data_IF_960320026131
#
_entry.id   IF_960320026131
#
_cell.length_a   1.000
_cell.length_b   1.000
_cell.length_c   1.000
_cell.angle_alpha   90.00
_cell.angle_beta   90.00
_cell.angle_gamma   90.00
#
_symmetry.space_group_name_H-M   'P 1'
#
loop_
_entity.id
_entity.type
_entity.pdbx_description
1 polymer ?
#
# COMPACT_ATOMS: atom_id res chain seq x y z
N UNK A 1 -14.81 -11.99 36.40
CA UNK A 1 -13.72 -12.45 37.25
C UNK A 1 -12.60 -12.20 36.34
N UNK A 2 -12.15 -10.93 37.32
CA UNK A 2 -10.97 -10.10 37.05
C UNK A 2 -9.38 -10.64 37.33
N UNK A 3 -8.53 -10.99 35.74
CA UNK A 3 -7.59 -11.48 35.80
C UNK A 3 -6.57 -10.51 36.44
N UNK A 4 -5.62 -10.66 37.76
CA UNK A 4 -4.90 -10.01 38.18
C UNK A 4 -3.55 -9.98 36.96
N UNK A 5 -3.02 -8.85 36.61
CA UNK A 5 -1.94 -8.54 35.98
C UNK A 5 -0.59 -8.74 36.84
N UNK A 6 0.14 -9.63 37.05
CA UNK A 6 0.85 -9.52 37.83
C UNK A 6 1.97 -8.29 37.49
N UNK A 7 2.29 -7.13 38.33
CA UNK A 7 3.29 -6.66 38.16
C UNK A 7 4.72 -7.33 38.49
N UNK A 8 5.53 -7.18 37.50
CA UNK A 8 7.13 -7.41 37.32
C UNK A 8 8.10 -6.54 37.63
N UNK A 9 8.37 -6.45 39.39
CA UNK A 9 9.02 -5.20 39.51
C UNK A 9 11.01 -5.95 38.44
N UNK A 10 11.59 -5.12 37.69
CA UNK A 10 12.85 -5.55 37.30
C UNK A 10 14.10 -4.41 37.92
N UNK A 11 13.45 -4.28 39.39
CA UNK A 11 14.49 -3.93 39.61
C UNK A 11 15.61 -4.85 40.62
N UNK A 12 15.59 -6.27 40.08
CA UNK A 12 16.58 -6.96 41.04
C UNK A 12 17.02 -8.16 40.46
N UNK A 13 17.68 -7.49 39.32
CA UNK A 13 18.82 -8.85 38.41
C UNK A 13 20.12 -8.41 38.52
N UNK A 14 20.90 -8.58 39.33
CA UNK A 14 22.04 -8.77 39.56
C UNK A 14 23.47 -9.78 38.77
N UNK A 15 23.61 -8.59 37.70
CA UNK A 15 25.08 -9.30 36.91
C UNK A 15 25.68 -10.28 36.98
N UNK A 16 25.29 -11.71 37.08
CA UNK A 16 26.31 -12.70 36.40
C UNK A 16 26.88 -12.15 34.86
N UNK A 17 28.32 -12.07 35.10
CA UNK A 17 29.07 -11.90 33.81
C UNK A 17 29.49 -13.16 32.76
N UNK A 18 28.48 -13.56 32.24
CA UNK A 18 28.34 -14.17 30.92
C UNK A 18 28.50 -13.49 29.71
N UNK A 19 29.84 -13.08 28.94
CA UNK A 19 29.53 -12.85 27.73
C UNK A 19 28.18 -12.97 26.65
N UNK A 20 27.23 -12.03 27.07
CA UNK A 20 25.84 -11.91 26.02
C UNK A 20 26.50 -11.17 25.20
N UNK A 21 26.58 -12.23 23.41
CA UNK A 21 26.44 -11.45 22.75
C UNK A 21 25.67 -10.25 22.86
N UNK A 22 25.43 -9.04 22.98
CA UNK A 22 24.79 -8.17 23.03
C UNK A 22 23.96 -8.59 21.28
N UNK A 23 22.45 -9.27 21.63
CA UNK A 23 21.50 -9.04 20.09
C UNK A 23 21.42 -7.70 20.07
N UNK A 24 21.54 -7.57 18.68
CA UNK A 24 21.41 -5.78 18.70
C UNK A 24 19.89 -5.53 18.04
N UNK A 25 18.77 -5.98 18.98
CA UNK A 25 17.85 -6.14 18.49
C UNK A 25 17.37 -4.37 17.91
N UNK A 26 18.00 -3.75 17.93
CA UNK A 26 18.20 -2.56 17.42
C UNK A 26 18.21 -2.42 15.72
N UNK A 27 18.85 -2.97 15.49
CA UNK A 27 19.32 -3.50 14.00
C UNK A 27 17.98 -4.27 13.48
N UNK A 28 17.01 -4.94 13.89
CA UNK A 28 15.78 -5.61 13.22
C UNK A 28 14.61 -4.92 12.79
N UNK A 29 14.50 -3.86 13.71
CA UNK A 29 13.24 -2.94 12.95
C UNK A 29 14.11 -1.39 12.64
N UNK A 30 14.75 -1.53 11.99
CA UNK A 30 15.73 -0.63 11.48
C UNK A 30 15.10 -0.78 10.15
N UNK A 31 14.83 0.49 9.09
CA UNK A 31 14.67 0.50 7.82
C UNK A 31 16.29 -0.09 7.07
N UNK A 32 16.42 -1.10 6.47
CA UNK A 32 17.61 -1.48 5.51
C UNK A 32 18.05 -0.82 4.76
N UNK A 33 17.42 0.11 4.36
CA UNK A 33 17.31 1.48 3.27
C UNK A 33 17.16 3.14 4.55
N UNK A 34 18.10 4.15 3.89
CA UNK A 34 18.02 5.10 4.53
C UNK A 34 16.90 6.15 4.04
N UNK A 35 15.68 6.56 4.69
CA UNK A 35 14.86 7.21 5.23
C UNK A 35 14.66 8.58 4.60
N UNK A 36 14.09 9.37 4.26
CA UNK A 36 14.28 10.62 4.57
C UNK A 36 13.57 11.12 5.88
N UNK A 37 14.38 12.48 6.32
CA UNK A 37 14.15 13.33 7.63
C UNK A 37 13.14 13.46 7.88
N UNK A 38 12.37 12.52 8.85
CA UNK A 38 11.20 13.00 9.30
C UNK A 38 10.72 14.22 10.40
N UNK A 39 9.81 14.91 9.54
CA UNK A 39 9.28 16.59 10.36
C UNK A 39 8.48 16.04 10.58
N UNK A 40 7.72 16.47 11.86
CA UNK A 40 6.29 17.02 11.97
C UNK A 40 5.71 18.51 11.54
N UNK A 41 4.87 18.48 11.38
CA UNK A 41 4.14 19.97 11.07
C UNK A 41 3.52 20.74 11.86
N UNK A 42 3.76 21.78 12.29
CA UNK A 42 3.14 22.45 12.88
C UNK A 42 1.51 22.88 11.78
N UNK A 43 0.54 22.08 12.01
CA UNK A 43 -0.69 22.67 10.89
C UNK A 43 -1.02 24.19 11.69
N UNK A 44 -1.55 24.76 10.00
CA UNK A 44 -2.63 26.14 10.17
C UNK A 44 -3.55 25.39 11.09
N UNK A 45 -4.20 26.23 12.02
CA UNK A 45 -5.45 25.80 12.79
C UNK A 45 -6.58 26.08 12.15
N UNK A 46 -6.55 27.26 10.61
CA UNK A 46 -7.75 27.05 9.79
C UNK A 46 -7.38 25.53 9.18
N UNK A 47 -6.20 25.09 8.77
CA UNK A 47 -6.49 23.33 8.04
C UNK A 47 -7.18 22.80 9.08
N UNK A 48 -6.74 22.46 10.37
CA UNK A 48 -7.75 21.91 11.28
C UNK A 48 -9.28 22.15 10.95
N UNK A 49 -9.45 23.13 11.25
CA UNK A 49 -10.90 23.83 11.42
C UNK A 49 -11.63 23.59 10.30
N UNK A 50 -11.04 23.05 9.19
CA UNK A 50 -11.27 22.79 7.42
C UNK A 50 -11.96 21.41 7.20
N UNK A 51 -11.13 20.74 8.23
CA UNK A 51 -11.38 19.31 8.31
C UNK A 51 -12.03 18.82 9.73
N UNK A 52 -12.49 19.36 10.23
CA UNK A 52 -13.91 19.54 11.35
C UNK A 52 -15.02 20.16 10.62
N UNK A 53 -15.02 20.84 10.29
CA UNK A 53 -16.17 21.14 9.34
C UNK A 53 -16.72 20.27 8.51
N UNK A 54 -15.64 19.74 7.49
CA UNK A 54 -16.00 18.27 6.65
C UNK A 54 -16.59 17.19 7.20
N UNK A 55 -16.78 17.01 8.73
CA UNK A 55 -17.06 15.85 9.09
C UNK A 55 -18.54 14.88 8.59
N UNK A 56 -19.32 16.07 8.82
CA UNK A 56 -20.90 16.26 7.81
C UNK A 56 -21.08 15.51 6.81
N UNK A 57 -19.96 16.35 6.15
CA UNK A 57 -19.55 15.77 4.73
C UNK A 57 -19.11 14.68 4.50
N UNK A 58 -18.10 13.89 5.40
CA UNK A 58 -17.69 12.67 5.29
C UNK A 58 -18.59 11.46 5.15
N UNK A 59 -19.45 12.02 7.03
CA UNK A 59 -20.33 10.77 6.97
C UNK A 59 -21.48 10.73 5.94
N UNK A 60 -21.66 11.74 4.89
CA UNK A 60 -22.76 11.47 3.65
C UNK A 60 -21.74 11.11 2.84
N UNK A 61 -20.99 11.18 2.35
CA UNK A 61 -20.17 11.18 1.38
C UNK A 61 -18.87 9.98 1.31
N UNK A 62 -18.38 9.52 2.08
CA UNK A 62 -17.18 8.91 2.47
C UNK A 62 -17.85 7.83 2.84
N UNK A 63 -17.97 7.58 4.49
CA UNK A 63 -18.48 5.95 5.04
C UNK A 63 -20.12 6.02 4.01
N UNK A 64 -20.51 6.08 3.51
CA UNK A 64 -21.23 5.80 2.18
C UNK A 64 -20.66 4.94 1.60
N UNK A 65 -19.08 5.32 1.12
CA UNK A 65 -18.38 4.02 0.06
C UNK A 65 -17.97 2.83 1.17
N UNK A 66 -18.34 2.30 2.18
CA UNK A 66 -17.74 1.64 3.45
C UNK A 66 -18.80 0.28 2.46
N UNK A 67 -18.47 -1.03 3.06
CA UNK A 67 -19.53 -2.22 3.11
C UNK A 67 -20.28 -2.58 4.15
N UNK A 68 -21.66 -3.19 4.28
CA UNK A 68 -21.57 -3.11 5.64
C UNK A 68 -21.40 -4.63 5.54
N UNK A 69 -20.80 -4.94 6.40
CA UNK A 69 -19.78 -6.16 6.85
C UNK A 69 -20.42 -7.61 6.41
N UNK A 70 -21.90 -7.61 6.60
CA UNK A 70 -22.70 -8.67 5.68
C UNK A 70 -22.53 -9.01 4.51
N UNK A 71 -22.07 -7.50 3.82
CA UNK A 71 -22.23 -7.55 2.11
C UNK A 71 -20.89 -7.96 1.87
N UNK A 72 -19.78 -7.99 2.49
CA UNK A 72 -18.24 -7.64 2.10
C UNK A 72 -18.04 -9.00 1.86
N UNK A 73 -17.32 -9.82 0.82
CA UNK A 73 -16.53 -11.10 0.57
C UNK A 73 -16.11 -11.73 1.77
N UNK A 74 -15.84 -12.94 1.69
CA UNK A 74 -15.06 -12.93 2.92
C UNK A 74 -13.54 -13.96 2.20
N UNK A 75 -12.55 -14.48 2.47
CA UNK A 75 -11.44 -15.19 2.03
C UNK A 75 -12.05 -16.70 1.47
N UNK A 76 -12.84 -16.72 2.22
CA UNK A 76 -13.28 -18.73 2.18
C UNK A 76 -14.28 -18.64 1.19
N UNK A 77 -14.77 -17.84 0.79
CA UNK A 77 -15.82 -17.67 -1.08
C UNK A 77 -14.66 -17.26 -1.74
N UNK A 78 -13.38 -17.80 -1.64
CA UNK A 78 -12.35 -17.54 -3.06
C UNK A 78 -11.78 -19.02 -2.92
N UNK A 79 -12.11 -19.95 -1.66
CA UNK A 79 -10.81 -20.99 -0.92
C UNK A 79 -11.46 -21.94 -0.85
N UNK A 80 -10.73 -23.48 -1.11
CA UNK A 80 -11.62 -25.02 -0.69
C UNK A 80 -11.74 -24.32 0.70
N UNK A 81 -13.21 -25.03 0.54
CA UNK A 81 -14.55 -25.23 2.03
C UNK A 81 -13.70 -26.60 2.71
N UNK A 82 -12.92 -26.12 4.19
CA UNK A 82 -12.36 -26.87 4.84
C UNK A 82 -12.70 -28.22 5.68
N UNK A 83 -14.32 -28.05 5.01
CA UNK A 83 -14.90 -29.44 5.93
C UNK A 83 -15.60 -30.23 4.56
N UNK A 84 -15.65 -29.47 3.66
CA UNK A 84 -16.06 -30.48 2.50
C UNK A 84 -15.10 -31.38 1.72
N UNK A 85 -16.10 -32.79 1.61
CA UNK A 85 -15.47 -33.67 1.10
C UNK A 85 -14.43 -33.87 0.01
N UNK A 86 -14.44 -32.02 -0.99
CA UNK A 86 -13.90 -32.57 -2.41
C UNK A 86 -12.95 -31.38 -1.73
N UNK A 87 -12.15 -30.75 0.00
CA UNK A 87 -11.44 -30.01 0.02
C UNK A 87 -9.77 -30.51 -0.57
N UNK A 88 -9.40 -31.84 -0.31
CA UNK A 88 -8.20 -31.99 -0.85
C UNK A 88 -7.77 -32.18 -2.11
N UNK A 89 -8.81 -32.41 -2.95
CA UNK A 89 -9.35 -32.08 -4.30
C UNK A 89 -9.32 -30.83 -5.38
N UNK A 90 -9.63 -30.08 -4.32
CA UNK A 90 -9.92 -28.40 -4.40
C UNK A 90 -7.88 -27.94 -4.39
N UNK A 91 -7.54 -28.43 -3.53
CA UNK A 91 -5.80 -28.05 -3.14
C UNK A 91 -5.19 -28.89 -4.21
N UNK A 92 -5.56 -29.70 -4.48
CA UNK A 92 -4.72 -30.53 -5.86
C UNK A 92 -5.07 -29.65 -7.15
N UNK A 93 -5.77 -29.19 -7.25
CA UNK A 93 -6.05 -28.61 -8.66
C UNK A 93 -5.33 -27.49 -8.66
N UNK A 94 -5.45 -26.51 -7.63
CA UNK A 94 -5.04 -25.35 -7.28
C UNK A 94 -3.36 -25.72 -7.46
N UNK A 95 -2.49 -26.64 -6.92
CA UNK A 95 -1.37 -27.28 -7.22
C UNK A 95 -0.90 -27.17 -8.62
N UNK A 96 -1.81 -28.08 -9.28
CA UNK A 96 -1.92 -28.57 -10.46
C UNK A 96 -1.78 -27.23 -12.31
N UNK A 97 -2.91 -26.24 -11.41
CA UNK A 97 -3.14 -25.24 -12.41
C UNK A 97 -2.10 -24.70 -12.27
N UNK A 98 -1.38 -24.23 -10.97
CA UNK A 98 -0.13 -23.02 -10.43
C UNK A 98 1.14 -23.83 -11.09
N UNK A 99 1.80 -24.84 -11.09
CA UNK A 99 2.63 -25.83 -11.47
C UNK A 99 3.40 -25.41 -12.45
N UNK A 100 2.53 -25.13 -13.32
CA UNK A 100 3.40 -24.26 -15.09
C UNK A 100 3.82 -22.99 -15.09
N UNK A 101 2.92 -22.48 -14.10
CA UNK A 101 3.25 -20.72 -14.10
C UNK A 101 4.67 -20.42 -13.98
N UNK A 102 5.17 -19.48 -14.36
CA UNK A 102 6.25 -19.11 -14.27
C UNK A 102 6.54 -18.50 -12.88
N UNK A 103 8.29 -18.49 -12.43
CA UNK A 103 8.14 -17.91 -11.27
C UNK A 103 8.07 -16.46 -10.88
N UNK A 104 8.62 -15.43 -12.09
CA UNK A 104 8.15 -14.71 -12.21
C UNK A 104 6.98 -13.85 -11.55
N UNK A 105 5.76 -14.80 -11.84
CA UNK A 105 4.71 -14.39 -11.63
C UNK A 105 4.18 -14.21 -10.45
N UNK A 106 4.90 -15.17 -9.89
CA UNK A 106 4.61 -15.65 -7.94
C UNK A 106 5.72 -14.83 -7.57
N UNK A 107 7.05 -14.19 -7.89
CA UNK A 107 7.60 -12.92 -7.26
C UNK A 107 6.17 -11.46 -7.32
N UNK A 108 5.62 -11.57 -8.46
CA UNK A 108 4.62 -10.12 -8.47
C UNK A 108 3.79 -10.40 -7.46
N UNK A 109 3.02 -11.48 -7.71
CA UNK A 109 2.07 -11.74 -6.71
C UNK A 109 2.34 -11.94 -4.89
N UNK A 110 3.36 -12.35 -5.06
CA UNK A 110 4.27 -12.27 -3.00
C UNK A 110 4.49 -10.83 -3.24
N UNK A 111 5.11 -10.24 -3.88
CA UNK A 111 5.07 -8.50 -3.47
C UNK A 111 3.88 -8.14 -3.50
N UNK A 112 2.57 -8.19 -4.43
CA UNK A 112 1.82 -7.77 -3.83
C UNK A 112 1.26 -7.91 -2.97
N UNK A 113 1.06 -9.33 -2.29
CA UNK A 113 0.46 -9.79 -1.34
C UNK A 113 1.30 -9.14 0.24
N UNK A 114 2.70 -8.96 0.37
CA UNK A 114 3.32 -8.57 1.25
C UNK A 114 2.91 -6.93 1.33
N UNK A 115 2.86 -6.32 0.78
CA UNK A 115 2.25 -4.77 -0.05
C UNK A 115 0.35 -5.23 1.00
N UNK A 116 0.04 -5.72 0.86
CA UNK A 116 -1.60 -5.97 1.13
C UNK A 116 -1.15 -6.33 2.80
N UNK A 117 -0.21 -6.93 3.31
CA UNK A 117 0.04 -7.51 4.85
C UNK A 117 0.14 -6.41 5.52
N UNK A 118 0.60 -5.31 5.06
CA UNK A 118 1.50 -4.27 5.54
C UNK A 118 0.31 -3.32 6.39
N UNK A 119 -0.89 -3.37 6.40
CA UNK A 119 -1.92 -2.60 6.32
C UNK A 119 -1.92 -2.32 8.13
N UNK A 120 -1.02 -2.59 9.07
CA UNK A 120 -1.02 -2.20 10.45
C UNK A 120 -0.44 -0.34 9.98
N UNK A 121 0.42 -0.93 9.60
CA UNK A 121 1.62 0.63 8.87
C UNK A 121 0.89 1.73 8.64
N UNK A 122 -0.11 1.15 7.65
CA UNK A 122 -0.68 2.40 7.04
C UNK A 122 -2.09 2.80 7.99
N UNK A 123 -3.08 1.81 8.60
CA UNK A 123 -3.53 2.53 9.56
C UNK A 123 -2.55 3.36 10.83
N UNK A 124 -1.60 2.94 10.66
CA UNK A 124 -0.55 3.93 11.82
C UNK A 124 -0.05 5.07 11.31
N UNK A 125 -0.20 5.24 9.93
CA UNK A 125 0.37 6.37 9.36
C UNK A 125 -0.53 7.17 9.33
N UNK A 126 -2.32 6.96 8.64
CA UNK A 126 -3.39 7.06 8.82
C UNK A 126 -3.57 7.93 10.12
N UNK A 127 -3.63 7.29 11.44
CA UNK A 127 -3.88 7.79 12.37
C UNK A 127 -2.72 9.13 12.55
N UNK A 128 -2.11 9.45 12.22
CA UNK A 128 -0.87 10.37 12.49
C UNK A 128 -1.11 11.57 11.88
N UNK A 129 -2.16 11.35 10.97
CA UNK A 129 -2.67 12.71 10.14
C UNK A 129 -3.23 13.60 11.13
N UNK A 130 -3.11 15.00 11.45
CA UNK A 130 -3.63 15.92 12.31
C UNK A 130 -5.07 16.19 12.21
N UNK A 131 -5.81 16.71 12.63
CA UNK A 131 -7.28 16.83 12.88
C UNK A 131 -8.83 15.44 11.92
N UNK A 132 -7.46 14.49 11.99
CA UNK A 132 -8.69 13.47 11.27
C UNK A 132 -7.78 12.17 12.23
N UNK A 133 -7.07 12.35 12.91
CA UNK A 133 -6.75 10.91 14.49
C UNK A 133 -7.88 10.89 15.33
N UNK A 134 -8.26 9.48 15.42
CA UNK A 134 -8.62 8.54 16.16
C UNK A 134 -7.58 8.32 17.77
N UNK A 135 -8.18 9.40 18.86
CA UNK A 135 -6.88 9.40 19.91
C UNK A 135 -7.12 8.73 20.73
N UNK A 136 -8.44 8.13 20.51
CA UNK A 136 -9.20 7.07 21.67
C UNK A 136 -9.43 5.16 21.18
N UNK A 137 -9.02 5.14 19.71
CA UNK A 137 -8.84 4.27 18.97
C UNK A 137 -10.63 3.70 18.85
N UNK A 138 -11.66 4.27 19.20
CA UNK A 138 -13.51 4.19 19.27
C UNK A 138 -14.01 5.69 19.14
N UNK A 139 -13.15 6.53 18.53
CA UNK A 139 -13.73 7.55 18.19
C UNK A 139 -14.94 7.76 16.93
N UNK A 140 -16.06 8.72 17.41
CA UNK A 140 -16.95 8.69 16.55
C UNK A 140 -17.33 9.57 15.40
N UNK A 141 -15.73 10.09 15.28
CA UNK A 141 -15.69 10.82 14.23
C UNK A 141 -15.73 10.33 12.69
N UNK A 142 -16.50 10.51 11.78
CA UNK A 142 -16.39 10.15 10.10
C UNK A 142 -15.24 9.69 10.07
N UNK A 143 -13.96 10.35 10.42
CA UNK A 143 -12.82 10.05 9.61
C UNK A 143 -12.04 8.99 10.28
N UNK A 144 -12.20 8.82 11.90
CA UNK A 144 -12.11 8.06 12.56
C UNK A 144 -12.54 6.64 12.48
N UNK A 145 -13.39 6.61 12.22
CA UNK A 145 -15.05 5.40 11.42
C UNK A 145 -14.23 5.15 10.08
N UNK A 146 -13.96 5.97 9.04
CA UNK A 146 -13.36 4.95 7.77
C UNK A 146 -12.12 4.82 8.09
N UNK A 147 -10.67 5.48 8.71
CA UNK A 147 -10.14 4.60 8.30
C UNK A 147 -9.95 3.49 9.43
N UNK A 148 -10.46 2.83 10.21
CA UNK A 148 -10.94 1.44 10.70
C UNK A 148 -11.48 0.62 9.86
N UNK A 149 -12.98 1.20 9.41
CA UNK A 149 -13.17 0.54 8.81
C UNK A 149 -12.76 0.07 7.47
N UNK A 150 -11.85 1.39 6.34
CA UNK A 150 -11.45 1.03 5.90
C UNK A 150 -10.31 -0.11 5.83
N UNK A 151 -9.35 -0.20 6.78
CA UNK A 151 -8.29 -0.89 7.47
C UNK A 151 -8.67 -2.68 7.53
N UNK A 152 -10.74 -2.86 8.25
CA UNK A 152 -10.75 -3.95 7.74
C UNK A 152 -11.30 -4.66 6.98
N UNK A 153 -11.41 -3.87 5.96
CA UNK A 153 -11.80 -4.14 4.33
C UNK A 153 -10.43 -4.51 3.60
N UNK A 154 -9.60 -3.84 3.73
CA UNK A 154 -7.97 -4.03 3.30
C UNK A 154 -7.32 -5.41 4.06
N UNK A 155 -7.54 -5.58 4.88
CA UNK A 155 -6.71 -6.44 6.18
C UNK A 155 -7.52 -8.18 5.35
N UNK A 156 -8.63 -7.97 4.56
CA UNK A 156 -8.94 -9.51 3.81
C UNK A 156 -8.24 -9.78 2.92
N UNK A 157 -7.80 -8.43 1.79
CA UNK A 157 -6.64 -8.62 0.45
C UNK A 157 -5.89 -9.35 0.68
N UNK A 158 -4.78 -9.27 1.93
CA UNK A 158 -3.73 -9.70 1.90
C UNK A 158 -3.86 -11.23 2.95
N UNK A 159 -4.78 -11.27 3.28
CA UNK A 159 -5.01 -12.89 4.29
C UNK A 159 -5.50 -13.40 3.11
N UNK A 160 -6.44 -13.11 2.03
CA UNK A 160 -6.88 -14.35 1.33
C UNK A 160 -5.58 -14.40 -0.35
N UNK A 161 -4.83 -13.39 -0.45
CA UNK A 161 -3.30 -13.38 -1.63
C UNK A 161 -2.21 -14.44 -0.67
N UNK A 162 -2.24 -14.43 0.81
CA UNK A 162 -1.04 -15.28 1.84
C UNK A 162 -1.90 -16.56 1.35
N UNK A 163 -3.05 -17.09 1.91
CA UNK A 163 -3.68 -18.28 1.70
C UNK A 163 -3.55 -19.15 0.58
N UNK A 164 -3.86 -18.24 -0.39
CA UNK A 164 -3.96 -18.44 -2.31
C UNK A 164 -2.41 -19.27 -2.10
N UNK A 165 -1.24 -17.93 -2.03
CA UNK A 165 0.04 -18.34 -2.43
C UNK A 165 0.58 -19.73 -1.34
N UNK A 166 -0.04 -20.19 0.26
CA UNK A 166 0.46 -21.10 0.79
C UNK A 166 -0.37 -22.38 0.00
N UNK A 167 -1.35 -22.13 -0.38
CA UNK A 167 -1.90 -23.70 -0.92
C UNK A 167 -1.48 -23.99 -2.33
N UNK A 168 -1.09 -23.23 -3.01
CA UNK A 168 -0.08 -23.01 -4.41
C UNK A 168 1.05 -24.05 -4.25
N UNK A 169 1.52 -24.08 -2.88
CA UNK A 169 2.75 -24.57 -2.91
C UNK A 169 4.35 -23.51 -3.29
N UNK A 170 4.12 -23.17 -3.96
CA UNK A 170 5.38 -22.34 -5.24
C UNK A 170 5.95 -21.37 -4.37
N UNK A 171 5.64 -21.10 -3.39
CA UNK A 171 6.74 -20.05 -2.63
C UNK A 171 7.50 -20.29 -1.39
N UNK A 172 8.54 -19.69 -0.79
CA UNK A 172 9.09 -20.18 0.79
C UNK A 172 7.84 -19.40 1.77
N UNK A 173 6.92 -19.64 2.25
CA UNK A 173 6.31 -19.16 2.91
C UNK A 173 6.84 -18.18 4.72
N UNK A 174 7.78 -19.01 4.59
CA UNK A 174 8.91 -18.62 6.04
C UNK A 174 9.51 -17.43 5.81
N UNK A 175 10.60 -17.38 4.47
CA UNK A 175 10.78 -16.37 3.82
C UNK A 175 9.68 -14.84 4.04
N UNK A 176 9.11 -15.24 3.14
CA UNK A 176 7.56 -14.37 2.90
C UNK A 176 7.23 -13.76 4.43
N UNK A 177 7.07 -14.53 5.39
CA UNK A 177 6.55 -14.30 6.68
C UNK A 177 7.53 -13.10 7.10
N UNK A 178 8.66 -13.74 7.26
CA UNK A 178 9.88 -12.86 7.92
C UNK A 178 9.69 -11.43 7.29
N UNK A 179 9.60 -11.77 5.46
CA UNK A 179 9.22 -10.08 4.74
C UNK A 179 8.52 -9.06 5.63
N UNK A 180 7.26 -9.82 5.79
CA UNK A 180 6.19 -8.78 6.18
C UNK A 180 6.51 -8.41 7.64
N UNK A 181 7.17 -9.23 8.28
CA UNK A 181 7.69 -8.66 9.50
C UNK A 181 8.61 -7.77 9.86
N UNK A 182 9.63 -7.79 8.58
CA UNK A 182 10.42 -6.78 8.57
C UNK A 182 9.71 -5.49 7.99
N UNK A 183 9.32 -5.46 6.98
CA UNK A 183 8.20 -3.91 6.87
C UNK A 183 7.42 -3.69 7.58
N UNK A 184 6.82 -4.72 8.23
CA UNK A 184 5.62 -3.89 9.59
C UNK A 184 6.43 -2.97 10.16
N UNK A 185 7.81 -3.74 10.55
CA UNK A 185 8.78 -3.52 12.31
C UNK A 185 9.54 -2.32 11.55
N UNK A 186 9.96 -1.76 10.19
CA UNK A 186 10.56 -0.99 9.70
C UNK A 186 9.60 0.29 9.78
N UNK A 187 8.30 -0.03 9.31
CA UNK A 187 7.25 0.80 9.00
C UNK A 187 7.28 1.36 7.99
N UNK A 188 6.96 2.92 7.76
CA UNK A 188 6.77 3.14 5.99
C UNK A 188 7.72 4.46 5.70
N UNK A 189 7.54 5.13 4.80
CA UNK A 189 8.47 6.32 4.39
C UNK A 189 7.66 7.05 3.43
N UNK A 190 5.89 7.35 3.79
CA UNK A 190 5.06 8.08 2.98
C UNK A 190 5.19 9.21 2.47
N UNK A 191 6.51 10.14 3.42
CA UNK A 191 7.16 11.39 2.85
C UNK A 191 5.87 12.37 3.14
N UNK A 192 4.68 12.36 4.22
CA UNK A 192 3.79 13.36 4.64
C UNK A 192 3.58 13.25 5.77
N UNK A 193 4.01 12.80 6.90
CA UNK A 193 4.31 13.38 7.73
C UNK A 193 2.89 12.99 8.71
N UNK A 194 2.74 14.31 9.14
CA UNK A 194 1.38 14.22 9.99
C UNK A 194 0.36 15.55 8.92
N UNK A 195 0.80 15.47 8.09
CA UNK A 195 0.15 17.03 7.40
C UNK A 195 -1.25 15.95 6.20
N UNK A 196 -2.25 15.95 6.74
CA UNK A 196 -3.84 15.22 6.04
C UNK A 196 -3.92 15.71 4.35
N UNK A 197 -3.42 16.93 3.97
CA UNK A 197 -3.69 17.53 3.20
C UNK A 197 -2.45 16.25 2.47
N UNK A 198 -1.35 15.96 2.58
CA UNK A 198 -0.35 15.13 1.63
C UNK A 198 -0.69 13.96 1.82
N UNK A 199 -1.27 13.49 2.82
CA UNK A 199 -1.66 12.16 3.35
C UNK A 199 -3.05 11.85 1.72
N UNK A 200 -3.86 12.50 1.97
CA UNK A 200 -5.26 12.50 1.26
C UNK A 200 -4.98 12.22 0.03
N UNK A 201 -3.91 13.11 -1.02
CA UNK A 201 -3.12 13.00 -2.30
C UNK A 201 -2.71 12.05 -2.01
N UNK A 202 -1.92 11.17 -1.44
CA UNK A 202 -0.69 10.38 -1.29
C UNK A 202 -1.80 9.09 -1.17
N UNK A 203 -2.77 8.72 -0.31
CA UNK A 203 -3.71 7.62 -0.59
C UNK A 203 -4.66 7.62 -1.94
N UNK A 204 -4.87 8.38 -2.16
CA UNK A 204 -5.80 8.90 -3.30
C UNK A 204 -5.27 8.52 -4.86
N UNK A 205 -3.37 8.32 -4.68
CA UNK A 205 -2.22 8.06 -5.83
C UNK A 205 -2.76 6.55 -5.23
N UNK A 206 -2.08 6.17 -4.93
CA UNK A 206 -1.85 4.74 -3.85
C UNK A 206 -3.65 3.76 -4.16
N UNK A 207 -4.21 3.78 -3.95
CA UNK A 207 -5.81 3.06 -4.14
C UNK A 207 -6.15 3.02 -5.60
N UNK A 208 -5.44 4.14 -6.37
CA UNK A 208 -5.54 3.93 -7.92
C UNK A 208 -4.05 2.95 -8.29
N UNK A 209 -3.29 3.03 -7.83
CA UNK A 209 -2.12 2.55 -7.78
C UNK A 209 -2.47 0.42 -7.69
N UNK A 210 -3.03 0.41 -6.58
CA UNK A 210 -3.64 -1.38 -6.53
C UNK A 210 -5.23 -1.47 -6.94
N UNK A 211 -5.12 -0.34 -7.47
CA UNK A 211 -6.80 -0.94 -8.39
C UNK A 211 -5.96 -1.33 -9.45
N UNK A 212 -4.96 -0.93 -10.56
CA UNK A 212 -4.48 -1.51 -11.59
C UNK A 212 -3.51 -1.85 -11.17
N UNK A 213 -2.86 -2.39 -10.16
CA UNK A 213 -1.94 -3.70 -10.17
C UNK A 213 -2.53 -5.11 -10.04
N UNK A 214 -4.13 -5.10 -9.53
CA UNK A 214 -4.56 -6.50 -9.13
C UNK A 214 -5.58 -6.25 -10.60
N UNK A 215 -6.04 -5.43 -10.78
CA UNK A 215 -6.77 -5.16 -12.38
C UNK A 215 -5.72 -6.07 -13.25
N UNK A 216 -4.63 -5.54 -13.50
CA UNK A 216 -3.92 -6.25 -14.30
C UNK A 216 -2.93 -7.95 -13.99
N UNK A 217 -2.88 -8.09 -12.88
CA UNK A 217 -2.49 -9.42 -12.24
C UNK A 217 -4.14 -10.11 -12.42
N UNK A 218 -4.67 -10.24 -12.37
CA UNK A 218 -6.24 -10.73 -12.98
C UNK A 218 -6.02 -10.81 -14.07
N UNK A 219 -5.69 -10.02 -15.03
CA UNK A 219 -5.51 -10.29 -16.76
C UNK A 219 -4.58 -10.88 -17.12
N UNK A 220 -3.27 -10.40 -16.31
CA UNK A 220 -2.51 -11.65 -16.22
C UNK A 220 -2.39 -13.47 -15.77
N UNK A 221 -3.32 -13.23 -14.51
CA UNK A 221 -3.51 -14.59 -14.35
C UNK A 221 -4.81 -15.38 -14.55
N UNK A 222 -5.77 -14.56 -15.70
CA UNK A 222 -6.68 -15.08 -16.83
C UNK A 222 -6.08 -15.91 -18.30
N UNK A 223 -4.93 -14.70 -18.34
CA UNK A 223 -4.42 -15.17 -19.65
C UNK A 223 -3.56 -16.41 -19.55
N UNK A 224 -3.05 -16.59 -18.33
CA UNK A 224 -2.19 -17.88 -18.36
C UNK A 224 -3.17 -19.26 -17.70
N UNK A 225 -4.55 -19.11 -17.31
CA UNK A 225 -5.25 -19.95 -17.59
C UNK A 225 -5.73 -20.32 -15.46
N UNK A 226 -5.00 -19.40 -14.71
CA UNK A 226 -5.30 -19.24 -13.24
C UNK A 226 -6.71 -18.59 -13.55
N UNK A 227 -8.00 -19.18 -13.35
CA UNK A 227 -9.22 -18.01 -13.48
C UNK A 227 -9.62 -18.32 -12.43
N UNK A 228 -9.15 -18.97 -11.64
CA UNK A 228 -9.63 -18.14 -9.76
C UNK A 228 -8.73 -17.06 -8.82
N UNK A 229 -7.18 -17.12 -9.21
CA UNK A 229 -6.60 -15.94 -8.95
C UNK A 229 -7.12 -15.08 -9.68
N UNK A 230 -7.91 -15.24 -10.82
CA UNK A 230 -8.10 -14.09 -11.70
C UNK A 230 -9.70 -13.30 -10.99
N UNK A 231 -10.47 -14.18 -10.47
CA UNK A 231 -11.43 -13.78 -10.04
C UNK A 231 -11.00 -13.09 -8.25
N UNK A 232 -10.13 -13.40 -7.74
CA UNK A 232 -9.53 -13.07 -6.53
C UNK A 232 -8.87 -11.41 -6.56
N UNK A 233 -8.14 -11.49 -7.62
CA UNK A 233 -7.47 -10.22 -7.75
C UNK A 233 -8.73 -9.44 -8.86
N UNK A 234 -9.52 -9.44 -9.29
CA UNK A 234 -10.92 -8.95 -9.94
C UNK A 234 -11.81 -8.02 -8.58
N UNK A 235 -11.60 -9.21 -7.64
CA UNK A 235 -12.10 -8.85 -6.43
C UNK A 235 -11.56 -7.30 -5.96
N UNK A 236 -10.56 -8.06 -5.37
CA UNK A 236 -9.63 -6.90 -4.63
C UNK A 236 -9.83 -5.15 -5.81
N UNK A 237 -9.21 -5.60 -6.64
CA UNK A 237 -9.40 -4.52 -8.05
C UNK A 237 -10.59 -3.52 -7.47
N UNK A 238 -12.14 -4.49 -7.27
CA UNK A 238 -13.13 -3.74 -6.97
C UNK A 238 -13.35 -3.16 -5.78
N UNK A 239 -12.86 -3.54 -4.63
CA UNK A 239 -12.51 -2.96 -3.53
C UNK A 239 -11.66 -1.23 -3.62
N UNK A 240 -10.68 -2.01 -4.19
CA UNK A 240 -9.93 -0.34 -4.71
C UNK A 240 -10.00 0.35 -5.27
N UNK A 241 -11.05 0.18 -6.60
CA UNK A 241 -11.60 1.50 -6.82
C UNK A 241 -12.76 1.96 -5.99
N UNK A 242 -13.19 1.71 -5.14
CA UNK A 242 -14.11 1.67 -4.11
C UNK A 242 -13.40 3.09 -3.05
N UNK A 243 -12.36 2.68 -2.72
CA UNK A 243 -11.56 2.99 -1.85
C UNK A 243 -10.85 4.58 -2.50
N UNK A 244 -10.78 4.19 -3.79
CA UNK A 244 -9.89 5.32 -4.86
C UNK A 244 -10.81 6.31 -4.85
N UNK A 245 -12.42 5.92 -4.58
CA UNK A 245 -13.61 6.59 -5.07
C UNK A 245 -13.53 7.77 -3.82
N UNK A 246 -13.11 7.15 -2.67
CA UNK A 246 -13.20 8.00 -1.54
C UNK A 246 -12.49 8.89 -1.29
N UNK A 247 -11.01 8.81 -1.36
CA UNK A 247 -9.94 9.17 -1.29
C UNK A 247 -10.08 10.50 -2.51
N UNK A 248 -9.98 10.26 -3.74
CA UNK A 248 -10.34 11.33 -4.61
C UNK A 248 -11.38 12.47 -4.51
N UNK A 249 -12.37 11.79 -3.86
CA UNK A 249 -13.58 13.33 -3.65
C UNK A 249 -13.06 13.48 -1.89
N UNK A 250 -12.41 13.26 -1.23
CA UNK A 250 -11.70 14.17 -0.23
C UNK A 250 -10.99 15.19 -0.78
N UNK A 251 -10.09 15.18 -1.57
CA UNK A 251 -9.42 15.79 -1.93
C UNK A 251 -9.98 16.68 -2.94
N UNK A 252 -10.76 16.08 -4.31
CA UNK A 252 -11.72 17.35 -5.12
C UNK A 252 -12.39 18.11 -3.65
N UNK A 253 -12.84 17.79 -2.31
CA UNK A 253 -13.39 18.38 -1.60
C UNK A 253 -12.24 19.80 -0.72
N UNK A 254 -11.56 19.26 -0.94
CA UNK A 254 -10.21 20.29 -0.39
C UNK A 254 -10.03 21.49 -1.67
N UNK A 255 -9.86 20.81 -3.17
CA UNK A 255 -9.70 21.72 -3.86
C UNK A 255 -10.86 22.53 -3.71
N UNK A 256 -11.77 22.69 -3.56
CA UNK A 256 -13.25 23.23 -3.83
C UNK A 256 -13.32 24.14 -2.38
N UNK A 257 -12.94 24.16 -1.67
CA UNK A 257 -12.39 24.38 0.04
C UNK A 257 -11.02 25.59 0.18
N UNK A 258 -10.17 24.83 0.20
CA UNK A 258 -8.73 25.05 -0.20
C UNK A 258 -8.16 25.19 -1.23
N UNK A 259 -8.21 26.00 -2.64
CA UNK A 259 -7.30 25.21 -3.51
C UNK A 259 -5.88 25.50 -3.65
N UNK A 260 -5.76 27.02 -3.15
CA UNK A 260 -4.65 27.34 -2.85
C UNK A 260 -3.56 26.32 -1.98
N UNK A 261 -3.74 25.47 -0.92
CA UNK A 261 -3.17 24.86 -0.18
C UNK A 261 -2.88 23.53 -0.62
N UNK A 262 -4.19 23.38 -1.19
CA UNK A 262 -4.41 21.79 -1.63
C UNK A 262 -3.62 21.48 -2.91
N UNK A 263 -3.34 22.62 -3.91
CA UNK A 263 -2.49 22.49 -5.13
C UNK A 263 -1.04 22.48 -4.58
N UNK A 264 -0.62 23.38 -3.28
CA UNK A 264 0.52 23.55 -2.88
C UNK A 264 1.04 21.97 -2.61
N UNK A 265 0.17 21.39 -1.85
CA UNK A 265 0.28 19.78 -1.23
C UNK A 265 0.55 18.98 -2.29
N UNK A 266 -0.39 19.15 -3.30
CA UNK A 266 -0.56 18.07 -4.55
C UNK A 266 1.30 18.34 -4.73
N UNK A 267 1.64 19.22 -5.14
CA UNK A 267 2.95 19.60 -6.07
C UNK A 267 4.20 19.16 -5.12
N UNK A 268 3.86 19.60 -3.62
CA UNK A 268 4.92 19.42 -2.88
C UNK A 268 4.88 17.28 -2.82
N UNK A 269 3.69 16.67 -3.00
CA UNK A 269 3.89 15.30 -3.10
C UNK A 269 4.67 14.66 -3.89
N UNK A 270 4.26 15.48 -5.45
CA UNK A 270 4.71 15.34 -6.66
C UNK A 270 6.24 14.77 -6.74
N UNK A 271 7.27 16.43 -6.27
CA UNK A 271 8.69 16.71 -6.14
C UNK A 271 8.97 15.45 -4.93
N UNK A 272 8.08 14.86 -3.99
CA UNK A 272 8.80 14.31 -3.03
C UNK A 272 9.13 12.85 -4.11
N UNK A 273 8.26 12.78 -4.90
CA UNK A 273 7.87 11.29 -5.76
C UNK A 273 6.92 10.28 -4.61
N UNK A 274 5.66 10.07 -4.73
CA UNK A 274 4.71 8.97 -4.57
C UNK A 274 5.39 8.03 -4.91
N UNK A 275 5.87 6.94 -3.71
CA UNK A 275 6.45 5.58 -3.69
C UNK A 275 5.59 4.31 -3.24
N UNK A 276 5.18 3.32 -3.80
CA UNK A 276 4.60 2.38 -3.14
C UNK A 276 4.58 2.29 -1.61
N UNK A 277 3.95 1.81 -0.59
CA UNK A 277 4.14 1.68 0.75
C UNK A 277 4.80 0.62 1.01
N UNK A 278 5.08 -0.40 0.41
CA UNK A 278 5.90 -1.22 0.57
C UNK A 278 7.54 -0.59 0.16
N UNK A 279 7.86 0.08 -0.06
CA UNK A 279 9.32 1.36 -0.62
C UNK A 279 10.29 0.61 0.56
N UNK A 280 10.39 -0.02 1.64
CA UNK A 280 11.38 -0.76 2.49
C UNK A 280 11.58 -1.91 3.02
N UNK A 281 10.91 -3.02 1.93
CA UNK A 281 10.41 -4.02 1.78
C UNK A 281 11.74 -4.87 2.14
N UNK A 282 12.51 -6.21 3.07
CA UNK A 282 13.36 -6.56 2.95
C UNK A 282 12.90 -7.70 3.53
N UNK A 283 14.10 -8.84 3.06
CA UNK A 283 13.66 -10.46 3.45
C UNK A 283 14.66 -10.85 4.29
N UNK A 284 15.98 -9.90 4.91
CA UNK A 284 16.86 -10.31 5.72
C UNK A 284 17.96 -10.55 4.72
N UNK A 285 18.01 -10.36 3.66
CA UNK A 285 19.14 -10.39 2.69
C UNK A 285 19.57 -9.64 1.28
N UNK A 286 18.32 -8.86 0.55
CA UNK A 286 18.29 -8.62 -0.37
C UNK A 286 17.80 -6.75 0.48
N UNK A 287 18.80 -5.72 0.24
CA UNK A 287 18.66 -4.57 0.48
C UNK A 287 17.56 -3.70 -0.81
N UNK A 288 17.78 -4.10 -1.81
CA UNK A 288 16.95 -4.02 -2.70
C UNK A 288 15.81 -4.28 -3.48
N UNK A 289 15.11 -5.49 -2.67
CA UNK A 289 14.08 -5.82 -2.76
C UNK A 289 13.08 -5.68 -3.09
N UNK A 290 12.60 -4.46 -2.85
CA UNK A 290 11.63 -3.44 -3.38
C UNK A 290 12.07 -3.50 -5.18
N UNK A 291 12.97 -2.93 -5.04
CA UNK A 291 13.34 -2.50 -6.82
C UNK A 291 13.42 -3.37 -7.79
N UNK A 292 13.89 -4.85 -7.20
CA UNK A 292 14.39 -6.13 -7.60
C UNK A 292 12.61 -6.50 -8.36
N UNK A 293 11.70 -6.29 -7.57
CA UNK A 293 10.18 -6.82 -7.51
C UNK A 293 9.87 -5.90 -8.40
N UNK A 294 10.09 -5.02 -8.43
CA UNK A 294 9.03 -3.29 -9.23
C UNK A 294 9.72 -3.70 -10.45
N UNK A 295 11.04 -4.29 -10.68
CA UNK A 295 11.55 -4.75 -12.12
C UNK A 295 10.89 -6.00 -12.72
N UNK A 296 10.38 -7.07 -12.24
CA UNK A 296 9.70 -7.76 -12.57
C UNK A 296 8.25 -7.47 -12.74
N UNK A 297 7.58 -6.30 -11.79
CA UNK A 297 6.44 -6.35 -12.11
C UNK A 297 6.31 -5.48 -13.05
N UNK A 298 7.21 -4.48 -13.23
CA UNK A 298 6.77 -3.75 -14.73
C UNK A 298 7.05 -4.69 -15.99
N UNK A 299 8.04 -5.71 -15.74
CA UNK A 299 8.42 -6.40 -17.24
C UNK A 299 7.01 -7.05 -17.57
N UNK A 300 6.19 -8.12 -16.48
CA UNK A 300 4.60 -8.29 -16.46
C UNK A 300 4.14 -7.25 -16.88
N UNK A 301 4.00 -5.83 -17.13
CA UNK A 301 3.21 -4.92 -16.78
C UNK A 301 2.14 -5.36 -15.97
N UNK A 302 2.04 -5.69 -15.12
CA UNK A 302 1.29 -5.39 -13.80
C UNK A 302 1.42 -4.11 -13.64
N UNK A 303 2.45 -3.46 -13.08
CA UNK A 303 2.66 -2.20 -12.59
C UNK A 303 3.84 -1.88 -13.37
N UNK A 304 3.61 -0.35 -14.08
CA UNK A 304 4.67 -0.15 -14.65
C UNK A 304 5.09 1.65 -14.62
N UNK A 305 6.15 2.25 -15.08
CA UNK A 305 5.99 3.45 -15.36
C UNK A 305 5.23 4.67 -16.31
N UNK A 306 4.35 3.49 -17.00
CA UNK A 306 3.57 4.55 -17.58
C UNK A 306 1.84 4.58 -16.69
N UNK A 307 1.95 3.39 -16.16
CA UNK A 307 0.78 3.36 -15.13
C UNK A 307 0.88 4.28 -14.51
N UNK A 308 2.04 5.19 -13.71
CA UNK A 308 2.62 6.08 -12.66
C UNK A 308 1.83 7.34 -13.48
N UNK A 309 2.23 7.57 -14.82
CA UNK A 309 2.04 8.69 -15.59
C UNK A 309 0.16 9.07 -15.48
N UNK A 310 0.15 7.83 -16.03
CA UNK A 310 -1.22 7.95 -16.25
C UNK A 310 -2.61 7.85 -15.37
N UNK A 311 -1.91 7.71 -14.03
CA UNK A 311 -2.59 8.08 -12.61
C UNK A 311 -2.62 9.56 -12.45
N UNK A 312 -1.31 10.01 -12.59
CA UNK A 312 -1.07 11.56 -12.17
C UNK A 312 -1.88 12.49 -13.08
N UNK A 313 -1.96 11.24 -14.83
CA UNK A 313 -2.85 12.48 -15.68
C UNK A 313 -4.10 12.42 -15.06
N UNK A 314 -4.72 11.33 -14.42
CA UNK A 314 -6.17 11.12 -14.52
C UNK A 314 -6.41 11.84 -12.99
N UNK A 315 -5.37 11.93 -11.90
CA UNK A 315 -5.54 13.13 -10.59
C UNK A 315 -6.01 14.65 -10.86
N UNK A 316 -5.14 15.18 -11.99
CA UNK A 316 -5.15 16.18 -12.49
C UNK A 316 -6.04 16.57 -13.35
N UNK A 317 -6.80 15.58 -14.27
CA UNK A 317 -8.03 16.00 -15.04
C UNK A 317 -9.20 15.57 -13.70
N UNK A 318 -9.32 14.86 -12.74
CA UNK A 318 -10.16 14.72 -12.04
C UNK A 318 -10.92 15.91 -11.02
N UNK A 319 -9.38 16.43 -10.64
CA UNK A 319 -9.64 17.31 -9.85
C UNK A 319 -9.37 18.51 -10.66
N UNK A 320 -9.58 18.77 -11.49
CA UNK A 320 -9.70 19.80 -12.70
C UNK A 320 -8.93 20.87 -12.16
N UNK A 321 -7.34 20.58 -12.10
CA UNK A 321 -6.01 21.25 -11.63
C UNK A 321 -6.16 22.37 -12.73
N UNK A 322 -6.33 22.18 -14.06
CA UNK A 322 -5.54 23.17 -15.04
C UNK A 322 -6.89 24.22 -15.15
N UNK A 323 -7.66 24.12 -14.57
CA UNK A 323 -8.76 25.24 -14.27
C UNK A 323 -9.13 25.80 -13.14
N UNK A 324 -8.38 25.57 -11.63
CA UNK A 324 -7.82 26.14 -11.04
C UNK A 324 -7.75 27.91 -11.07
N UNK A 325 -8.87 28.78 -10.47
CA UNK A 325 -8.38 30.35 -10.46
C UNK A 325 -8.29 30.58 -9.21
N UNK A 326 -8.15 31.96 -9.14
CA UNK A 326 -7.40 32.49 -8.01
C UNK A 326 -6.71 32.13 -6.66
N UNK A 327 -5.50 31.73 -7.46
CA UNK A 327 -4.41 30.93 -6.92
C UNK A 327 -3.29 31.84 -6.85
N UNK A 328 -2.72 31.94 -5.52
CA UNK A 328 -1.35 32.79 -5.08
C UNK A 328 -0.72 32.68 -6.02
N UNK A 329 0.60 33.57 -6.20
CA UNK A 329 1.60 33.36 -7.06
C UNK A 329 2.60 32.00 -7.10
N UNK A 330 2.86 31.31 -5.84
CA UNK A 330 2.69 29.96 -5.74
C UNK A 330 2.30 28.77 -5.92
N UNK A 331 0.92 29.02 -5.65
CA UNK A 331 -0.32 28.14 -6.23
C UNK A 331 -0.29 28.22 -7.54
N UNK A 332 -0.02 28.92 -8.56
CA UNK A 332 -0.18 29.45 -9.92
C UNK A 332 1.13 28.34 -9.97
N UNK A 333 2.52 28.36 -9.67
CA UNK A 333 3.56 28.16 -10.10
C UNK A 333 3.03 26.39 -9.56
N UNK A 334 2.90 25.99 -8.78
CA UNK A 334 2.24 24.51 -8.39
C UNK A 334 1.29 23.97 -9.45
N UNK A 335 0.47 24.85 -10.04
CA UNK A 335 -0.58 24.24 -10.67
C UNK A 335 0.19 24.27 -12.13
N UNK A 336 1.06 24.85 -12.41
CA UNK A 336 1.86 24.80 -14.23
C UNK A 336 2.72 23.53 -13.86
N UNK A 337 3.86 23.10 -12.39
CA UNK A 337 4.39 21.77 -12.18
C UNK A 337 3.68 20.97 -12.34
N UNK A 338 2.74 20.74 -11.62
CA UNK A 338 1.84 19.53 -11.54
C UNK A 338 0.91 18.87 -13.45
N UNK A 339 0.79 19.97 -14.15
CA UNK A 339 -0.09 20.03 -15.26
C UNK A 339 1.03 19.42 -15.90
N UNK A 340 2.09 20.05 -15.93
CA UNK A 340 3.08 19.76 -17.17
C UNK A 340 4.05 18.45 -16.63
N UNK A 341 3.54 17.80 -15.50
CA UNK A 341 4.68 16.69 -15.05
C UNK A 341 4.49 15.40 -16.14
N UNK A 342 3.13 14.86 -15.95
CA UNK A 342 2.71 13.50 -16.94
C UNK A 342 3.49 13.44 -18.19
N UNK A 343 3.63 14.68 -18.97
CA UNK A 343 4.49 14.67 -20.23
C UNK A 343 6.03 14.03 -20.28
N UNK A 344 6.36 14.76 -19.19
CA UNK A 344 7.97 14.63 -18.50
C UNK A 344 8.32 13.48 -18.29
N UNK A 345 7.28 12.36 -17.49
CA UNK A 345 7.71 11.23 -16.72
C UNK A 345 7.26 9.97 -18.20
N UNK A 346 6.12 10.55 -18.92
CA UNK A 346 6.26 9.58 -20.49
C UNK A 346 7.80 9.68 -21.34
N UNK A 347 8.15 11.25 -21.23
CA UNK A 347 9.84 10.87 -22.06
C UNK A 347 10.73 10.34 -21.67
N UNK A 348 10.26 10.31 -20.11
CA UNK A 348 12.01 9.85 -19.01
C UNK A 348 11.75 8.18 -19.54
N UNK A 349 10.58 7.69 -19.49
CA UNK A 349 10.04 6.25 -19.95
C UNK A 349 10.79 5.55 -21.12
N UNK A 350 10.22 6.27 -21.79
CA UNK A 350 10.24 6.29 -23.26
C UNK A 350 12.07 5.75 -23.47
N UNK A 351 13.21 7.05 -22.62
CA UNK A 351 14.54 6.79 -22.73
C UNK A 351 14.85 5.86 -21.80
N UNK A 352 13.85 4.92 -20.43
CA UNK A 352 14.58 4.36 -20.09
C UNK A 352 14.44 2.63 -20.20
N UNK A 353 13.03 2.30 -21.39
CA UNK A 353 13.05 1.00 -22.06
C UNK A 353 14.08 1.57 -22.90
N UNK A 354 14.50 2.09 -23.90
CA UNK A 354 15.59 1.81 -24.84
C UNK A 354 17.09 1.75 -23.95
N UNK A 355 17.11 1.92 -22.78
CA UNK A 355 18.43 1.21 -22.10
C UNK A 355 17.92 0.24 -21.42
N UNK A 356 17.07 -0.84 -21.02
CA UNK A 356 16.84 -2.02 -20.33
C UNK A 356 17.27 -2.87 -21.26
N UNK A 357 18.20 -3.15 -21.90
CA UNK A 357 18.49 -4.19 -22.68
C UNK A 357 19.11 -5.04 -22.56
N UNK A 358 20.04 -5.20 -20.88
CA UNK A 358 20.78 -6.17 -19.69
C UNK A 358 19.91 -6.26 -18.57
N UNK A 359 19.23 -6.96 -18.55
CA UNK A 359 18.71 -7.00 -17.05
C UNK A 359 19.42 -8.22 -16.34
N UNK A 360 20.40 -7.76 -14.54
CA UNK A 360 21.10 -8.60 -14.21
C UNK A 360 20.36 -10.05 -13.63
N UNK A 361 20.67 -10.76 -13.30
CA UNK A 361 19.64 -12.15 -12.93
C UNK A 361 20.09 -12.19 -11.46
N UNK A 362 18.96 -11.75 -10.68
CA UNK A 362 18.17 -11.82 -9.22
C UNK A 362 17.95 -12.55 -8.99
N UNK A 363 18.38 -13.30 -7.59
CA UNK A 363 18.13 -14.59 -6.74
C UNK A 363 16.78 -13.86 -5.74
N UNK A 364 15.82 -14.65 -5.57
CA UNK A 364 14.92 -13.98 -4.82
C UNK A 364 14.15 -15.51 -3.60
N UNK A 365 14.51 -15.21 -2.33
CA UNK A 365 14.07 -15.97 -1.59
C UNK A 365 12.91 -16.14 -1.05
N UNK A 366 11.76 -15.49 -1.80
CA UNK A 366 10.27 -15.95 -1.59
C UNK A 366 9.90 -17.18 -2.54
N UNK A 367 10.79 -17.68 -3.63
CA UNK A 367 10.88 -18.72 -4.78
C UNK A 367 11.93 -19.77 -4.71
N UNK A 368 12.26 -19.71 -3.44
CA UNK A 368 13.24 -21.28 -2.75
C UNK A 368 14.70 -20.54 -3.40
N UNK A 369 15.21 -19.54 -3.58
CA UNK A 369 15.93 -18.90 -3.76
C UNK A 369 16.53 -18.84 -5.21
N UNK A 370 15.38 -18.96 -6.01
CA UNK A 370 16.10 -19.00 -7.64
C UNK A 370 15.99 -18.15 -8.02
N UNK A 371 16.72 -17.78 -9.39
CA UNK A 371 17.42 -16.62 -9.78
C UNK A 371 16.44 -16.32 -11.08
N UNK A 372 15.88 -15.06 -11.18
CA UNK A 372 15.40 -14.31 -12.31
C UNK A 372 15.85 -13.20 -12.88
N UNK A 373 15.85 -13.16 -14.18
CA UNK A 373 16.22 -11.72 -14.76
C UNK A 373 15.22 -10.95 -14.83
N UNK A 374 15.63 -9.67 -14.15
CA UNK A 374 15.05 -8.08 -13.81
C UNK A 374 15.49 -7.10 -14.54
#
# INVERSE_FOLDING_TARGET
MILNLCTVDFSTLHATTAAREKVNVKMSYRPAKEVHVQVTHSMPPQTIDILKSLEGWAEKNVLTLLKPVEKCWQPQDFLPEPDSEGFYDQIKEIRERTQDLSDEYFVVLVGDMITEEAVPTYQSILNSLDGIQDKTGVSLSPWAIWTRAWTAEENRHGDLLNKYLYLSGRVDMRKIEKTIQYLIGCGMDSKFENNPYFGFIYTSFQERATFISHGNTAKLAKELGDIKLAEICGTIAADEKRHETAYVKIVEKLFEIDPDTTILAFANMMRKKVSMPAELMYDGEDYNLFNHYSAVAQRLGVYTAKDYADILEFLVRRWKVDKLTDLSGEGRRAQDFVCGLAPRFRKLVERAQERAKQAPSIRFSWIFGRELQV
#
